data_IF_440920863161
#
_entry.id   IF_440920863161
#
_cell.length_a   1.000
_cell.length_b   1.000
_cell.length_c   1.000
_cell.angle_alpha   90.00
_cell.angle_beta   90.00
_cell.angle_gamma   90.00
#
_symmetry.space_group_name_H-M   'P 1'
#
loop_
_entity.id
_entity.type
_entity.pdbx_description
1 polymer ?
#
# COMPACT_ATOMS: atom_id res chain seq x y z
N UNK A 1 23.15 -8.44 -10.54
CA UNK A 1 22.28 -9.35 -11.61
C UNK A 1 22.34 -8.32 -12.86
N UNK A 2 22.22 -8.24 -13.98
CA UNK A 2 22.40 -7.39 -15.60
C UNK A 2 20.93 -8.15 -16.12
N UNK A 3 20.48 -6.91 -16.07
CA UNK A 3 19.17 -6.66 -16.77
C UNK A 3 19.21 -7.24 -18.35
N UNK A 4 18.56 -8.29 -18.99
CA UNK A 4 18.30 -8.73 -19.88
C UNK A 4 17.77 -7.70 -21.00
N UNK A 5 16.47 -7.27 -20.42
CA UNK A 5 15.41 -6.46 -21.40
C UNK A 5 15.07 -5.06 -20.63
N UNK A 6 15.77 -4.63 -21.26
CA UNK A 6 15.54 -2.66 -20.78
C UNK A 6 14.33 -2.20 -21.09
N UNK A 7 13.20 -2.57 -22.13
CA UNK A 7 12.05 -2.50 -22.72
C UNK A 7 11.15 -2.84 -21.36
N UNK A 8 10.99 -3.77 -21.03
CA UNK A 8 10.23 -3.97 -19.26
C UNK A 8 10.52 -3.12 -18.88
N UNK A 9 11.70 -2.41 -17.74
CA UNK A 9 11.74 -1.39 -17.35
C UNK A 9 11.72 -0.01 -17.58
N UNK A 10 11.59 0.56 -18.65
CA UNK A 10 11.19 1.39 -19.29
C UNK A 10 9.73 1.52 -19.40
N UNK A 11 9.20 0.49 -19.76
CA UNK A 11 7.86 0.26 -19.81
C UNK A 11 6.84 0.03 -18.22
N UNK A 12 7.99 -0.37 -17.22
CA UNK A 12 7.22 -0.26 -15.97
C UNK A 12 7.16 1.14 -15.41
N UNK A 13 8.27 1.94 -15.55
CA UNK A 13 8.18 3.33 -15.49
C UNK A 13 7.11 4.39 -16.64
N UNK A 14 6.34 3.25 -17.12
CA UNK A 14 5.49 4.70 -18.12
C UNK A 14 4.26 4.81 -18.16
N UNK A 15 3.65 6.16 -17.48
CA UNK A 15 2.52 6.04 -17.19
C UNK A 15 1.59 6.40 -18.23
N UNK A 16 0.17 5.98 -18.70
CA UNK A 16 -0.33 6.14 -19.61
C UNK A 16 -0.46 7.58 -20.24
N UNK A 17 -0.46 8.30 -19.63
CA UNK A 17 -0.58 9.86 -20.48
C UNK A 17 1.00 10.11 -21.38
N UNK A 18 2.27 9.51 -21.07
CA UNK A 18 3.24 9.76 -21.74
C UNK A 18 3.12 8.82 -23.14
N UNK A 19 2.21 7.72 -23.28
CA UNK A 19 1.91 7.13 -24.72
C UNK A 19 2.27 8.22 -25.53
N UNK A 20 0.94 9.45 -25.38
CA UNK A 20 0.86 10.52 -26.02
C UNK A 20 1.94 11.65 -26.59
N UNK A 21 3.26 11.82 -25.68
CA UNK A 21 4.00 12.58 -25.84
C UNK A 21 5.81 12.13 -26.22
N UNK A 22 5.34 10.46 -26.16
CA UNK A 22 6.84 9.86 -26.53
C UNK A 22 6.54 9.11 -27.56
N UNK A 23 6.92 9.65 -29.17
CA UNK A 23 7.13 8.50 -30.36
C UNK A 23 8.00 7.25 -30.08
N UNK A 24 7.41 6.04 -30.04
CA UNK A 24 8.12 5.10 -29.75
C UNK A 24 7.72 4.30 -28.43
N UNK A 25 6.76 4.99 -27.52
CA UNK A 25 6.21 3.91 -26.53
C UNK A 25 4.49 3.60 -26.64
N UNK A 26 5.13 2.73 -26.62
CA UNK A 26 3.19 1.82 -27.04
C UNK A 26 2.55 1.03 -26.16
N UNK A 27 3.20 1.12 -24.67
CA UNK A 27 2.58 0.33 -23.65
C UNK A 27 2.60 1.14 -22.46
N UNK A 28 1.99 1.32 -21.21
CA UNK A 28 2.32 1.96 -20.03
C UNK A 28 2.42 0.80 -19.18
N UNK A 29 2.28 0.69 -17.84
CA UNK A 29 3.01 -0.23 -16.65
C UNK A 29 1.77 -0.46 -16.87
N UNK A 30 -0.14 -0.64 -16.70
CA UNK A 30 -0.51 -1.15 -15.97
C UNK A 30 -0.57 -2.71 -16.23
N UNK A 31 -0.21 -3.54 -17.25
CA UNK A 31 -0.23 -4.81 -17.24
C UNK A 31 0.99 -5.74 -16.14
N UNK A 32 2.13 -4.65 -16.52
CA UNK A 32 3.03 -4.86 -15.47
C UNK A 32 2.82 -4.75 -14.36
N UNK A 33 2.14 -4.13 -13.68
CA UNK A 33 1.40 -3.62 -12.33
C UNK A 33 0.62 -5.04 -11.69
N UNK A 34 -0.60 -5.32 -12.81
CA UNK A 34 -1.24 -6.63 -12.87
C UNK A 34 -0.51 -7.74 -12.53
N UNK A 35 0.38 -8.02 -13.54
CA UNK A 35 1.85 -8.92 -12.86
C UNK A 35 2.25 -8.86 -11.49
N UNK A 36 2.56 -7.48 -11.45
CA UNK A 36 3.35 -7.65 -9.88
C UNK A 36 2.80 -7.71 -8.95
N UNK A 37 1.92 -7.12 -8.85
CA UNK A 37 0.54 -7.21 -7.49
C UNK A 37 0.54 -8.88 -7.57
N UNK A 38 -0.01 -9.84 -7.84
CA UNK A 38 -0.21 -11.38 -8.17
C UNK A 38 1.55 -11.39 -7.63
N UNK A 39 2.63 -11.35 -8.11
CA UNK A 39 3.95 -11.97 -7.76
C UNK A 39 4.21 -11.49 -6.43
N UNK A 40 4.05 -10.25 -6.36
CA UNK A 40 3.91 -9.45 -4.81
C UNK A 40 3.13 -10.26 -3.72
N UNK A 41 2.01 -10.32 -4.07
CA UNK A 41 1.02 -11.16 -3.50
C UNK A 41 1.42 -12.61 -2.76
N UNK A 42 1.78 -13.19 -3.65
CA UNK A 42 2.50 -14.84 -3.41
C UNK A 42 3.52 -14.83 -3.14
N UNK A 43 4.72 -13.88 -3.32
CA UNK A 43 5.98 -13.84 -2.41
C UNK A 43 5.81 -13.02 -0.62
N UNK A 44 4.66 -12.22 -0.82
CA UNK A 44 4.63 -12.08 0.88
C UNK A 44 4.10 -13.25 1.56
N UNK A 45 3.17 -13.51 0.47
CA UNK A 45 2.13 -14.81 1.39
C UNK A 45 2.86 -16.31 1.75
N UNK A 46 3.81 -16.21 1.20
CA UNK A 46 4.71 -17.30 1.24
C UNK A 46 5.60 -17.29 1.92
N UNK A 47 6.14 -15.95 2.13
CA UNK A 47 7.58 -15.27 3.44
C UNK A 47 6.72 -15.46 4.70
N UNK A 48 5.32 -15.04 4.51
CA UNK A 48 4.51 -15.02 5.93
C UNK A 48 3.99 -16.79 6.73
N UNK A 49 3.82 -17.23 5.43
CA UNK A 49 3.65 -18.26 6.07
C UNK A 49 4.54 -19.68 6.63
N UNK A 50 5.87 -19.29 6.38
CA UNK A 50 6.91 -19.92 6.54
C UNK A 50 7.44 -19.12 7.60
N UNK A 51 7.12 -18.00 8.32
CA UNK A 51 7.96 -17.37 9.30
C UNK A 51 7.06 -17.00 10.84
N UNK A 52 5.95 -17.51 10.27
CA UNK A 52 4.50 -17.14 11.04
C UNK A 52 4.06 -18.81 11.47
N UNK A 53 4.86 -20.11 11.57
CA UNK A 53 4.16 -21.10 11.31
C UNK A 53 3.12 -21.63 12.00
N UNK A 54 3.32 -21.07 13.25
CA UNK A 54 2.49 -21.28 15.04
C UNK A 54 1.33 -20.19 14.70
N UNK A 55 1.69 -19.64 13.74
CA UNK A 55 0.38 -18.20 13.62
C UNK A 55 -0.89 -18.85 12.96
N UNK A 56 -2.39 -18.60 13.16
CA UNK A 56 -3.44 -18.50 12.53
C UNK A 56 -3.59 -17.69 11.35
N UNK A 57 -4.84 -18.09 10.52
CA UNK A 57 -5.25 -17.93 9.18
C UNK A 57 -5.15 -16.21 9.19
N UNK A 58 -6.01 -15.60 10.37
CA UNK A 58 -6.59 -14.38 10.45
C UNK A 58 -5.09 -13.49 11.06
N UNK A 59 -4.02 -13.79 11.55
CA UNK A 59 -3.07 -13.01 12.06
C UNK A 59 -2.57 -12.88 10.16
N UNK A 60 -2.24 -14.04 9.63
CA UNK A 60 -1.43 -14.26 8.47
C UNK A 60 -2.42 -13.46 7.38
N UNK A 61 -3.49 -13.38 6.98
CA UNK A 61 -4.46 -12.14 6.40
C UNK A 61 -4.06 -10.87 6.75
N UNK A 62 -4.10 -10.45 7.73
CA UNK A 62 -3.80 -9.35 8.29
C UNK A 62 -2.41 -8.62 8.15
N UNK A 63 -1.53 -9.82 8.44
CA UNK A 63 0.22 -9.01 8.20
C UNK A 63 0.27 -9.15 6.51
N UNK A 64 -0.48 -9.75 5.89
CA UNK A 64 0.12 -9.68 4.27
C UNK A 64 -0.75 -8.02 4.00
N UNK A 65 -2.28 -7.91 4.20
CA UNK A 65 -2.82 -7.15 4.21
C UNK A 65 -1.74 -5.39 4.42
N UNK A 66 -1.31 -5.81 5.36
CA UNK A 66 -0.64 -4.64 5.98
C UNK A 66 0.41 -4.74 5.47
N UNK A 67 1.25 -5.75 4.41
CA UNK A 67 2.33 -5.53 4.03
C UNK A 67 2.22 -4.80 2.26
N UNK A 68 1.47 -5.43 1.95
CA UNK A 68 0.66 -5.04 0.37
C UNK A 68 -0.35 -3.83 -0.14
N UNK A 69 -0.59 -3.44 1.36
CA UNK A 69 -1.26 -1.80 1.35
C UNK A 69 -0.70 -1.03 0.44
N UNK A 70 -1.75 -0.28 -0.28
CA UNK A 70 -0.89 1.50 -0.92
C UNK A 70 -0.03 2.04 -0.15
N UNK A 71 -0.20 2.16 1.08
CA UNK A 71 0.35 3.56 1.74
C UNK A 71 2.11 2.67 2.14
N UNK A 72 1.66 1.20 2.34
CA UNK A 72 3.43 0.74 2.53
C UNK A 72 3.75 0.55 1.21
N UNK A 73 3.40 0.26 -0.01
CA UNK A 73 4.25 0.35 -1.20
C UNK A 73 4.44 1.64 -1.55
N UNK A 74 3.72 2.96 -1.24
CA UNK A 74 3.84 4.49 -1.52
C UNK A 74 5.13 4.77 -1.02
N UNK A 75 5.31 4.17 0.58
CA UNK A 75 6.61 4.71 1.51
C UNK A 75 7.87 3.76 0.69
N UNK A 76 7.55 2.83 0.59
CA UNK A 76 8.89 1.95 -0.12
C UNK A 76 9.36 2.63 -1.51
N UNK A 77 8.35 3.16 -2.43
CA UNK A 77 8.36 3.26 -3.66
C UNK A 77 9.25 4.78 -3.58
N UNK A 78 9.21 5.65 -2.46
CA UNK A 78 9.49 6.68 -2.38
C UNK A 78 10.52 6.76 -1.66
N UNK A 79 11.07 5.76 -1.07
CA UNK A 79 12.09 5.22 -0.48
C UNK A 79 13.43 4.81 -1.59
N UNK A 80 13.01 4.73 -2.33
CA UNK A 80 13.12 3.93 -3.77
C UNK A 80 13.71 5.11 -4.75
N UNK A 81 13.23 6.21 -4.64
CA UNK A 81 13.15 6.55 -5.48
C UNK A 81 12.42 6.98 -6.47
N UNK A 82 11.49 6.42 -7.04
CA UNK A 82 10.80 5.38 -8.27
C UNK A 82 9.92 6.64 -8.75
N UNK A 83 9.73 8.02 -8.35
CA UNK A 83 8.73 8.92 -7.94
C UNK A 83 9.91 9.60 -9.43
N UNK A 84 11.33 9.86 -9.41
CA UNK A 84 11.74 10.53 -10.19
C UNK A 84 12.16 9.66 -11.60
N UNK A 85 11.86 8.95 -11.75
CA UNK A 85 11.71 7.76 -12.93
C UNK A 85 10.74 7.83 -14.08
N UNK A 86 9.29 7.72 -13.31
CA UNK A 86 8.11 7.48 -14.00
C UNK A 86 8.06 8.62 -14.85
N UNK A 87 7.42 8.35 -16.42
CA UNK A 87 7.50 9.50 -17.34
C UNK A 87 6.07 9.68 -17.41
N UNK A 88 5.59 11.07 -17.59
CA UNK A 88 4.39 11.53 -17.92
C UNK A 88 4.32 11.94 -18.96
N UNK A 89 3.06 12.56 -18.98
CA UNK A 89 2.79 14.14 -19.87
C UNK A 89 3.41 15.24 -19.29
N UNK A 90 3.52 16.61 -20.19
CA UNK A 90 3.82 17.81 -19.23
C UNK A 90 2.54 18.14 -17.98
N UNK A 91 1.40 18.00 -17.98
CA UNK A 91 0.38 18.37 -17.31
C UNK A 91 0.52 17.49 -16.09
N UNK A 92 1.07 15.91 -16.03
CA UNK A 92 1.59 15.37 -15.27
C UNK A 92 2.35 15.48 -14.55
N UNK A 93 3.94 16.26 -15.15
CA UNK A 93 5.07 16.39 -14.42
C UNK A 93 4.59 17.68 -13.84
N UNK A 94 4.02 19.13 -14.35
CA UNK A 94 3.86 20.13 -13.61
C UNK A 94 2.99 20.13 -11.95
N UNK A 95 1.58 19.07 -12.39
CA UNK A 95 0.93 18.49 -11.23
C UNK A 95 1.43 17.87 -10.10
N UNK A 96 2.75 17.61 -10.43
CA UNK A 96 3.95 16.77 -9.63
C UNK A 96 3.06 15.13 -9.02
N UNK A 97 2.45 14.55 -10.10
CA UNK A 97 1.35 13.23 -10.08
C UNK A 97 2.33 12.49 -10.01
N UNK A 98 3.62 12.06 -10.28
CA UNK A 98 4.69 11.11 -9.83
C UNK A 98 4.95 11.03 -8.48
N UNK A 99 4.49 11.97 -7.47
CA UNK A 99 4.72 11.91 -6.16
C UNK A 99 2.96 11.38 -5.39
N UNK A 100 2.18 11.12 -6.61
CA UNK A 100 0.36 10.66 -6.21
C UNK A 100 0.69 9.15 -5.36
N UNK A 101 -0.08 8.40 -4.42
CA UNK A 101 0.74 7.60 -2.79
C UNK A 101 -0.06 6.38 -4.42
N UNK A 102 -0.99 6.45 -5.33
CA UNK A 102 -1.45 5.56 -5.83
C UNK A 102 -0.55 5.08 -7.27
N UNK A 103 -0.12 5.96 -8.31
CA UNK A 103 1.21 6.17 -9.04
C UNK A 103 2.33 5.54 -8.33
N UNK A 104 3.05 5.53 -7.15
CA UNK A 104 3.74 4.85 -6.71
C UNK A 104 3.55 3.92 -6.46
N UNK A 105 2.70 3.17 -5.79
CA UNK A 105 2.38 2.05 -5.95
C UNK A 105 2.07 1.08 -7.68
N UNK A 106 1.18 1.51 -7.74
CA UNK A 106 1.58 1.18 -9.47
C UNK A 106 2.53 0.82 -9.38
N UNK A 107 3.76 2.50 -9.52
CA UNK A 107 4.89 1.93 -10.07
C UNK A 107 5.98 0.77 -9.51
N UNK A 108 5.38 0.44 -8.11
CA UNK A 108 7.03 -0.94 -7.36
C UNK A 108 6.04 -1.80 -7.93
N UNK A 109 4.83 -1.89 -8.05
CA UNK A 109 4.16 -3.48 -8.27
C UNK A 109 4.76 -3.42 -9.87
N UNK A 110 4.43 -2.67 -11.08
CA UNK A 110 4.82 -2.97 -12.31
C UNK A 110 6.26 -3.33 -11.97
N UNK A 111 7.51 -2.34 -11.37
CA UNK A 111 9.05 -2.99 -11.41
C UNK A 111 9.02 -4.37 -10.78
N UNK A 112 8.08 -4.87 -9.54
CA UNK A 112 7.99 -6.40 -9.54
C UNK A 112 7.66 -7.27 -10.85
N UNK A 113 6.75 -6.90 -11.62
CA UNK A 113 6.10 -7.54 -12.84
C UNK A 113 7.43 -7.50 -13.66
N UNK A 114 8.51 -6.45 -13.84
CA UNK A 114 9.26 -6.09 -14.99
C UNK A 114 10.60 -7.17 -14.26
N UNK A 115 10.98 -7.00 -13.06
CA UNK A 115 11.90 -7.90 -12.71
C UNK A 115 11.40 -9.12 -12.67
N UNK A 116 10.07 -9.46 -12.43
CA UNK A 116 9.63 -11.34 -12.68
C UNK A 116 9.69 -11.82 -13.72
N UNK A 117 9.10 -11.20 -15.11
CA UNK A 117 9.43 -11.48 -16.48
C UNK A 117 10.82 -11.12 -16.82
N UNK A 118 11.30 -10.35 -16.51
CA UNK A 118 13.10 -10.40 -17.10
C UNK A 118 14.37 -11.44 -16.34
N UNK A 119 14.10 -11.62 -15.24
CA UNK A 119 14.47 -12.10 -14.60
C UNK A 119 14.61 -13.52 -13.70
N UNK A 120 12.83 -13.71 -13.64
CA UNK A 120 11.99 -14.85 -12.99
C UNK A 120 12.04 -14.55 -11.63
N UNK A 121 11.61 -15.83 -11.25
CA UNK A 121 10.88 -15.95 -9.52
C UNK A 121 11.78 -15.61 -8.02
N UNK A 122 13.14 -16.20 -8.66
CA UNK A 122 13.91 -15.96 -7.45
C UNK A 122 14.90 -14.44 -7.49
N UNK A 123 14.32 -13.91 -8.36
CA UNK A 123 15.17 -12.28 -8.34
C UNK A 123 13.89 -11.42 -7.92
N UNK A 124 12.50 -11.78 -8.89
CA UNK A 124 11.20 -10.71 -7.99
C UNK A 124 11.50 -11.41 -6.40
N UNK A 125 11.37 -12.33 -5.59
CA UNK A 125 11.32 -12.77 -4.32
C UNK A 125 12.35 -11.81 -3.64
N UNK A 126 13.91 -12.05 -4.14
CA UNK A 126 15.26 -11.58 -3.60
C UNK A 126 14.80 -9.66 -3.97
N UNK A 127 14.27 -8.88 -4.30
CA UNK A 127 13.89 -8.12 -4.59
C UNK A 127 13.11 -7.40 -3.28
N UNK A 128 11.97 -8.09 -3.60
CA UNK A 128 10.99 -8.18 -2.46
C UNK A 128 11.12 -7.79 -1.07
N UNK A 129 11.66 -9.20 -0.76
CA UNK A 129 11.98 -9.32 0.35
C UNK A 129 13.34 -8.27 1.14
N UNK A 130 14.17 -7.97 0.05
CA UNK A 130 15.40 -7.13 0.46
C UNK A 130 14.48 -5.61 1.24
N UNK A 131 13.91 -5.03 -0.19
CA UNK A 131 13.25 -4.18 -0.25
C UNK A 131 12.70 -3.91 1.23
N UNK A 132 11.40 -5.07 1.87
CA UNK A 132 10.56 -4.72 2.33
C UNK A 132 11.27 -4.93 4.38
N UNK A 133 12.29 -5.67 4.42
CA UNK A 133 13.55 -5.89 5.65
C UNK A 133 14.05 -4.29 5.69
N UNK A 134 14.42 -3.36 4.84
CA UNK A 134 15.12 -2.19 4.70
C UNK A 134 14.40 -1.23 4.76
N UNK A 135 12.80 -1.60 5.09
CA UNK A 135 11.68 -0.54 5.18
C UNK A 135 11.17 -0.93 6.12
N UNK A 136 10.84 -1.81 7.26
CA UNK A 136 10.82 -2.11 8.43
C UNK A 136 9.30 -2.17 8.57
N UNK A 137 8.85 -2.45 8.05
CA UNK A 137 7.40 -2.30 8.36
C UNK A 137 6.49 -3.59 9.56
N UNK A 138 6.31 -2.44 9.77
CA UNK A 138 5.38 -2.87 11.35
C UNK A 138 4.46 -3.52 11.18
N UNK A 139 4.13 -5.36 12.01
CA UNK A 139 3.04 -5.98 11.90
C UNK A 139 2.30 -5.82 12.77
N UNK A 140 1.92 -4.95 13.85
CA UNK A 140 1.48 -4.89 14.58
C UNK A 140 0.26 -4.34 14.28
N UNK A 141 -0.91 -4.83 15.21
CA UNK A 141 -2.42 -4.20 14.38
C UNK A 141 -2.66 -2.65 15.10
N UNK A 142 -2.63 -2.06 13.81
CA UNK A 142 -2.74 -0.44 14.20
C UNK A 142 -4.24 -0.22 13.73
N UNK A 143 -5.44 -0.95 13.76
CA UNK A 143 -6.66 -0.96 13.40
C UNK A 143 -7.47 -0.99 14.91
N UNK A 144 -6.83 0.11 15.66
CA UNK A 144 -7.07 0.17 17.19
C UNK A 144 -8.86 -0.04 17.63
N UNK A 145 -9.74 1.17 16.71
CA UNK A 145 -11.09 0.51 16.47
C UNK A 145 -11.25 -0.63 16.23
N UNK A 146 -11.22 -1.60 15.70
CA UNK A 146 -11.69 -3.14 15.28
C UNK A 146 -10.91 -3.53 17.02
N UNK A 147 -9.73 -3.24 17.06
CA UNK A 147 -9.74 -3.93 18.43
C UNK A 147 -10.48 -3.62 19.50
N UNK A 148 -10.94 -2.70 19.74
CA UNK A 148 -11.49 -2.11 20.91
C UNK A 148 -13.05 -2.74 20.90
N UNK A 149 -13.54 -2.35 19.22
CA UNK A 149 -14.86 -3.16 19.92
C UNK A 149 -14.84 -4.43 19.40
N UNK A 150 -13.50 -5.59 18.99
CA UNK A 150 -13.76 -6.69 19.59
C UNK A 150 -13.59 -7.02 21.26
N UNK A 151 -12.91 -6.14 21.46
CA UNK A 151 -12.99 -6.36 22.99
C UNK A 151 -13.77 -6.10 23.34
N UNK A 152 -14.85 -4.85 23.32
CA UNK A 152 -16.25 -4.38 24.15
C UNK A 152 -16.92 -5.66 23.71
N UNK A 153 -16.94 -6.61 22.42
CA UNK A 153 -17.98 -7.11 22.26
C UNK A 153 -17.89 -8.38 23.00
N UNK A 154 -16.82 -8.96 23.60
CA UNK A 154 -16.47 -10.24 24.01
C UNK A 154 -16.55 -9.99 25.48
N UNK A 155 -17.11 -9.04 26.29
CA UNK A 155 -17.24 -8.14 27.57
C UNK A 155 -18.48 -8.29 27.46
N UNK A 156 -19.12 -7.59 26.44
CA UNK A 156 -21.05 -7.46 26.11
C UNK A 156 -20.68 -5.60 26.74
N UNK A 157 -19.54 -5.22 26.60
CA UNK A 157 -19.84 -3.79 27.02
C UNK A 157 -20.32 -2.70 25.57
N UNK A 158 -21.34 -2.12 26.11
CA UNK A 158 -21.85 -0.93 25.11
C UNK A 158 -20.89 0.17 24.44
N UNK A 159 -20.82 -0.04 23.44
CA UNK A 159 -19.59 0.82 22.24
C UNK A 159 -20.43 1.99 21.42
N UNK A 160 -20.11 3.17 21.18
CA UNK A 160 -20.90 4.10 20.87
C UNK A 160 -19.53 5.01 19.70
N UNK A 161 -19.47 5.42 18.72
CA UNK A 161 -18.70 6.46 18.24
C UNK A 161 -19.83 7.26 17.59
N UNK A 162 -19.84 8.71 18.37
CA UNK A 162 -21.04 9.59 18.29
C UNK A 162 -20.40 10.81 17.06
N UNK A 163 -20.73 11.42 16.19
CA UNK A 163 -20.26 12.49 15.89
C UNK A 163 -20.75 13.64 16.58
N UNK A 164 -19.90 14.55 17.05
CA UNK A 164 -20.33 15.75 17.55
C UNK A 164 -20.39 16.45 16.62
N UNK A 165 -19.54 16.86 15.69
CA UNK A 165 -19.46 17.83 14.83
C UNK A 165 -18.88 17.61 13.01
N UNK A 166 -19.14 18.84 12.34
CA UNK A 166 -18.74 18.15 10.90
C UNK A 166 -17.98 19.73 10.48
N UNK A 167 -17.28 20.59 10.92
CA UNK A 167 -16.82 22.09 10.43
C UNK A 167 -15.89 22.15 9.54
N UNK A 168 -15.49 22.63 8.38
CA UNK A 168 -14.66 22.75 7.44
C UNK A 168 -13.94 21.43 6.85
N UNK A 169 -14.80 20.53 6.60
CA UNK A 169 -14.22 19.27 6.03
C UNK A 169 -13.68 18.42 6.94
N UNK A 170 -13.87 18.62 8.59
CA UNK A 170 -12.83 18.19 9.45
C UNK A 170 -14.00 17.57 9.65
N UNK A 171 -14.29 15.76 10.79
CA UNK A 171 -15.26 15.17 11.20
C UNK A 171 -14.62 14.98 12.82
N UNK A 172 -15.32 15.70 13.66
CA UNK A 172 -15.39 15.13 15.17
C UNK A 172 -16.15 14.25 16.05
N UNK A 173 -15.40 13.09 16.45
CA UNK A 173 -16.05 11.35 16.55
C UNK A 173 -15.52 11.65 18.34
N UNK A 174 -16.42 11.71 18.85
CA UNK A 174 -16.33 11.40 20.16
C UNK A 174 -16.68 9.57 20.71
N UNK A 175 -15.27 8.92 21.54
CA UNK A 175 -16.01 7.69 22.12
C UNK A 175 -16.50 7.37 23.26
N UNK A 176 -17.76 6.30 23.09
CA UNK A 176 -18.00 6.03 24.18
C UNK A 176 -18.12 4.67 24.59
N UNK A 177 -17.56 4.45 26.43
CA UNK A 177 -17.45 3.12 26.33
C UNK A 177 -18.19 2.49 27.50
N UNK A 178 -19.12 2.10 27.77
CA UNK A 178 -20.41 2.04 28.56
C UNK A 178 -21.23 3.40 29.14
N UNK A 179 -21.49 4.34 28.08
CA UNK A 179 -21.78 5.70 28.59
C UNK A 179 -21.04 6.71 28.94
N UNK A 180 -19.57 6.02 29.12
CA UNK A 180 -18.32 7.27 29.26
C UNK A 180 -17.73 7.74 28.00
N UNK A 181 -17.21 9.23 28.36
CA UNK A 181 -16.59 9.29 27.37
C UNK A 181 -15.14 8.64 27.92
N UNK A 182 -14.65 8.34 26.83
CA UNK A 182 -12.89 7.72 26.87
C UNK A 182 -12.33 8.35 25.76
N UNK A 183 -12.84 9.07 24.62
CA UNK A 183 -12.10 10.15 23.63
C UNK A 183 -12.06 10.62 22.96
N UNK A 184 -11.78 11.36 21.82
CA UNK A 184 -12.33 11.94 20.62
C UNK A 184 -11.14 11.81 19.56
N UNK A 185 -11.47 11.96 18.26
CA UNK A 185 -10.75 12.01 17.70
C UNK A 185 -11.03 13.05 16.39
N UNK A 186 -10.01 13.54 15.49
CA UNK A 186 -10.18 14.27 14.64
C UNK A 186 -9.99 14.20 12.70
N UNK A 187 -10.53 13.96 11.39
CA UNK A 187 -9.94 13.59 10.99
C UNK A 187 -11.29 14.25 9.66
N UNK A 188 -10.27 13.99 8.49
CA UNK A 188 -11.64 14.40 7.01
C UNK A 188 -12.61 13.64 6.68
N UNK A 189 -12.16 12.28 7.29
CA UNK A 189 -13.62 11.23 6.94
C UNK A 189 -13.73 10.66 8.18
N UNK A 190 -15.18 10.15 8.66
CA UNK A 190 -15.75 9.71 9.61
C UNK A 190 -14.81 8.65 10.18
N UNK A 191 -14.54 7.90 9.34
CA UNK A 191 -13.92 6.50 9.39
C UNK A 191 -12.29 6.69 10.11
N UNK A 192 -12.05 8.11 9.66
CA UNK A 192 -10.43 8.27 10.24
C UNK A 192 -10.68 8.75 11.81
N UNK A 193 -11.72 9.88 12.12
CA UNK A 193 -11.65 9.94 13.22
C UNK A 193 -12.36 9.26 14.15
N UNK A 194 -13.13 8.09 13.76
CA UNK A 194 -12.99 6.84 14.86
C UNK A 194 -12.26 5.97 14.89
N UNK A 195 -10.93 6.59 14.24
CA UNK A 195 -9.75 5.25 14.31
C UNK A 195 -8.56 6.06 15.22
N UNK A 196 -8.77 7.66 14.90
CA UNK A 196 -7.58 8.32 15.79
C UNK A 196 -7.86 8.82 17.21
#
# INVERSE_FOLDING_TARGET
>A
TKVKDEKLYLRAFTHKSALKRHEGLTSSYETLEFMGDSVLGFVITKFLFDKYEKEQEGFLTKARTKMVRGTTLCEISKRLGLHKHILMDEKGDQSGWATNPNILEDAFEALVGAIYLDLGMVHAKNFILDTFEKTHVSLEDDNYKDQLMRWCQVLKIPLEYRAISHANSVFHVQLLVDGLECGSGFASTKRQAEQN
#
